data_IF_470088650165
#
_entry.id   IF_470088650165
#
_cell.length_a   1.000
_cell.length_b   1.000
_cell.length_c   1.000
_cell.angle_alpha   90.00
_cell.angle_beta   90.00
_cell.angle_gamma   90.00
#
_symmetry.space_group_name_H-M   'P 1'
#
loop_
_entity.id
_entity.type
_entity.pdbx_description
1 polymer ?
#
# COMPACT_ATOMS: atom_id res chain seq x y z
N UNK A 1 45.90 -1.75 -9.09
CA UNK A 1 45.76 -1.58 -7.59
C UNK A 1 44.38 -1.82 -7.79
N UNK A 2 43.93 -3.24 -6.58
CA UNK A 2 42.47 -3.76 -7.37
C UNK A 2 41.50 -2.65 -6.41
N UNK A 3 40.11 -2.32 -7.19
CA UNK A 3 39.24 -2.02 -6.31
C UNK A 3 38.28 -2.75 -6.37
N UNK A 4 38.64 -3.05 -4.72
CA UNK A 4 37.53 -3.99 -4.03
C UNK A 4 36.12 -3.44 -3.84
N UNK A 5 35.02 -4.20 -4.50
CA UNK A 5 33.53 -3.88 -4.29
C UNK A 5 33.42 -4.23 -2.74
N UNK A 6 33.22 -2.61 -1.66
CA UNK A 6 32.87 -2.97 -0.70
C UNK A 6 31.12 -3.63 -0.98
N UNK A 7 31.05 -5.04 -0.29
CA UNK A 7 29.58 -5.09 0.08
C UNK A 7 29.36 -5.09 1.68
N UNK A 8 28.78 -4.00 1.78
CA UNK A 8 27.93 -3.14 2.85
C UNK A 8 26.98 -4.18 3.48
N UNK A 9 27.31 -5.19 4.43
CA UNK A 9 26.77 -6.61 4.92
C UNK A 9 25.12 -5.38 5.18
N UNK A 10 24.57 -5.51 4.61
CA UNK A 10 23.34 -4.76 5.52
C UNK A 10 21.96 -5.43 6.24
N UNK A 11 22.37 -7.05 6.31
CA UNK A 11 21.83 -7.79 7.11
C UNK A 11 22.58 -8.53 8.43
N UNK A 12 22.64 -7.53 9.71
CA UNK A 12 22.93 -8.14 10.60
C UNK A 12 22.07 -9.72 10.54
N UNK A 13 23.27 -10.57 11.31
CA UNK A 13 22.37 -11.78 11.90
C UNK A 13 22.11 -11.68 13.19
N UNK A 14 20.88 -11.71 13.60
CA UNK A 14 19.84 -11.63 14.85
C UNK A 14 20.53 -12.77 15.94
N UNK A 15 20.18 -12.01 17.17
CA UNK A 15 19.79 -13.24 18.03
C UNK A 15 18.84 -14.23 17.95
N UNK A 16 19.18 -15.45 18.13
CA UNK A 16 17.83 -16.78 18.04
C UNK A 16 16.52 -16.21 18.69
N UNK A 17 16.90 -15.26 19.43
CA UNK A 17 15.20 -15.13 20.48
C UNK A 17 14.54 -13.64 19.49
N UNK A 18 14.99 -13.26 18.66
CA UNK A 18 14.68 -12.24 17.39
C UNK A 18 13.99 -13.14 16.39
N UNK A 19 12.53 -12.89 15.84
CA UNK A 19 11.81 -13.02 14.87
C UNK A 19 12.58 -12.70 13.11
N UNK A 20 13.51 -12.96 13.73
CA UNK A 20 14.37 -12.97 12.55
C UNK A 20 15.17 -11.95 11.79
N UNK A 21 14.41 -10.63 12.64
CA UNK A 21 15.01 -9.22 11.91
C UNK A 21 15.35 -8.31 13.55
N UNK A 22 16.30 -7.40 13.42
CA UNK A 22 17.10 -6.44 14.21
C UNK A 22 17.82 -5.96 13.67
N UNK A 23 18.30 -4.80 14.27
CA UNK A 23 19.30 -3.48 13.96
C UNK A 23 20.62 -3.98 14.60
N UNK A 24 20.63 -4.78 15.14
CA UNK A 24 22.00 -5.14 15.65
C UNK A 24 21.79 -6.70 16.26
N UNK A 25 23.24 -7.15 16.44
CA UNK A 25 22.98 -8.38 16.88
C UNK A 25 22.46 -8.69 18.59
N UNK A 26 22.43 -7.86 19.37
CA UNK A 26 21.97 -8.32 20.44
C UNK A 26 20.29 -8.59 20.75
N UNK A 27 20.06 -9.33 21.96
CA UNK A 27 18.87 -9.81 22.12
C UNK A 27 17.45 -8.26 22.26
N UNK A 28 18.24 -7.27 23.20
CA UNK A 28 17.89 -5.60 23.22
C UNK A 28 17.18 -5.82 21.79
N UNK A 29 18.32 -6.10 21.01
CA UNK A 29 17.87 -5.00 19.23
C UNK A 29 17.16 -5.59 18.69
N UNK A 30 16.59 -6.72 18.60
CA UNK A 30 14.88 -6.72 18.10
C UNK A 30 13.77 -6.24 17.75
N UNK A 31 13.98 -6.39 16.24
CA UNK A 31 12.24 -5.59 15.89
C UNK A 31 11.29 -5.84 16.27
N UNK A 32 10.36 -4.61 16.49
CA UNK A 32 8.90 -5.39 16.67
C UNK A 32 8.26 -6.18 15.49
N UNK A 33 7.71 -6.97 15.91
CA UNK A 33 7.42 -8.60 15.23
C UNK A 33 6.37 -7.93 13.83
N UNK A 34 5.81 -6.73 14.30
CA UNK A 34 5.19 -6.48 12.91
C UNK A 34 6.15 -5.37 11.79
N UNK A 35 6.95 -5.90 11.91
CA UNK A 35 8.18 -4.94 10.65
C UNK A 35 8.53 -6.18 9.70
N UNK A 36 8.27 -5.21 8.37
CA UNK A 36 9.29 -6.48 7.53
C UNK A 36 10.51 -5.51 6.86
N UNK A 37 11.32 -6.47 6.97
CA UNK A 37 12.58 -6.51 6.33
C UNK A 37 13.67 -5.92 7.34
N UNK A 38 13.16 -5.44 8.22
CA UNK A 38 14.07 -4.56 9.08
C UNK A 38 13.63 -3.18 9.99
N UNK A 39 14.16 -2.59 10.71
CA UNK A 39 13.85 -1.40 11.39
C UNK A 39 14.87 -0.99 11.87
N UNK A 40 14.72 0.67 12.79
CA UNK A 40 15.93 1.54 13.07
C UNK A 40 15.73 1.36 14.98
N UNK A 41 14.97 0.59 15.18
CA UNK A 41 14.37 0.74 16.54
C UNK A 41 13.71 -0.30 16.90
N UNK A 42 13.32 -0.79 18.31
CA UNK A 42 12.66 -1.53 18.92
C UNK A 42 11.05 -1.39 18.95
N UNK A 43 10.44 -0.42 18.39
CA UNK A 43 8.95 0.37 18.21
C UNK A 43 8.69 -0.04 16.94
N UNK A 44 7.04 -0.12 16.54
CA UNK A 44 6.81 -0.59 15.68
C UNK A 44 6.86 0.65 14.82
N UNK A 45 7.18 1.75 15.40
CA UNK A 45 7.15 3.02 14.46
C UNK A 45 8.16 3.13 13.75
N UNK A 46 9.35 2.23 14.06
CA UNK A 46 10.46 2.31 13.34
C UNK A 46 11.11 1.00 12.55
N UNK A 47 9.63 0.76 11.96
CA UNK A 47 10.13 -0.19 10.86
C UNK A 47 10.27 0.22 9.76
N UNK A 48 10.96 -0.49 8.70
CA UNK A 48 11.40 0.06 7.54
C UNK A 48 9.57 -0.33 6.55
N UNK A 49 9.25 -1.69 6.85
CA UNK A 49 7.94 -1.76 6.12
C UNK A 49 7.17 -2.66 7.21
N UNK A 50 6.02 -2.32 6.86
CA UNK A 50 4.53 -3.19 7.49
C UNK A 50 4.88 -4.92 7.08
N UNK A 51 4.34 -5.50 7.88
CA UNK A 51 4.29 -7.23 7.77
C UNK A 51 2.62 -6.57 7.74
N UNK A 52 2.09 -6.37 7.82
CA UNK A 52 0.13 -6.13 7.65
C UNK A 52 0.16 -4.95 6.99
N UNK A 53 -0.44 -3.80 8.18
CA UNK A 53 -0.51 -2.03 7.87
C UNK A 53 -0.31 -1.59 8.69
N UNK A 54 0.26 -0.50 8.14
CA UNK A 54 0.66 0.58 8.18
C UNK A 54 -0.27 1.82 8.61
N UNK A 55 -0.40 2.09 9.84
CA UNK A 55 -1.53 2.85 10.73
C UNK A 55 -0.69 4.23 11.14
N UNK A 56 -0.41 5.00 9.66
CA UNK A 56 -0.24 6.58 10.80
C UNK A 56 1.37 6.54 10.97
N UNK A 57 1.94 5.45 10.30
CA UNK A 57 3.55 5.36 10.85
C UNK A 57 3.70 4.37 11.82
N UNK A 58 2.85 3.59 12.15
CA UNK A 58 2.42 2.66 13.36
C UNK A 58 2.22 1.28 12.14
N UNK A 59 3.37 0.36 12.56
CA UNK A 59 2.77 -1.00 11.70
C UNK A 59 2.23 -1.57 12.79
N UNK A 60 1.20 -1.83 12.65
CA UNK A 60 -0.21 -2.93 13.07
C UNK A 60 -0.79 -4.40 12.70
N UNK A 61 -0.86 -5.26 13.32
CA UNK A 61 -1.64 -6.50 12.49
C UNK A 61 -3.08 -5.83 12.26
N UNK A 62 -3.99 -5.21 12.52
CA UNK A 62 -5.46 -5.05 12.30
C UNK A 62 -5.11 -3.43 12.59
N UNK A 63 -6.59 -2.98 11.46
CA UNK A 63 -6.43 -1.28 11.80
C UNK A 63 -7.92 -1.08 12.92
N UNK A 64 -7.87 0.00 13.48
CA UNK A 64 -9.06 0.09 14.67
C UNK A 64 -10.12 0.23 14.10
N UNK A 65 -10.61 -0.66 15.06
CA UNK A 65 -11.88 -1.28 14.75
C UNK A 65 -12.86 0.00 14.96
N UNK A 66 -14.32 -0.13 14.03
CA UNK A 66 -15.25 0.98 14.34
C UNK A 66 -16.23 0.64 15.86
N UNK A 67 -15.81 -0.60 16.53
CA UNK A 67 -16.92 -0.32 17.84
C UNK A 67 -15.76 -0.98 19.24
N UNK A 68 -15.79 -0.60 19.88
CA UNK A 68 -14.50 -0.88 21.07
C UNK A 68 -15.56 -1.06 22.06
N UNK A 69 -14.65 -2.18 23.18
CA UNK A 69 -15.84 -2.51 24.21
C UNK A 69 -15.09 -1.57 25.48
N UNK A 70 -16.33 -0.58 25.80
CA UNK A 70 -16.34 -0.27 26.84
C UNK A 70 -16.30 -0.80 28.44
N UNK A 71 -15.63 -0.96 28.91
CA UNK A 71 -15.24 -1.81 30.49
C UNK A 71 -16.63 -0.90 31.34
N UNK A 72 -16.82 -0.07 31.30
CA UNK A 72 -17.10 0.68 32.41
C UNK A 72 -19.19 0.62 32.58
N UNK A 73 -19.35 1.23 31.26
CA UNK A 73 -20.95 0.76 30.31
C UNK A 73 -20.72 -0.89 30.26
N UNK A 74 -20.38 -1.48 30.17
CA UNK A 74 -20.12 -3.20 29.75
C UNK A 74 -20.71 -3.19 28.44
N UNK A 75 -20.57 -2.28 27.13
CA UNK A 75 -21.12 -1.85 26.18
C UNK A 75 -20.28 -1.85 25.24
N UNK A 76 -20.42 -1.89 23.85
CA UNK A 76 -19.58 -1.50 22.37
C UNK A 76 -20.14 -0.05 21.93
N UNK A 77 -19.29 0.31 22.17
CA UNK A 77 -19.25 1.85 21.91
C UNK A 77 -18.39 2.13 20.52
N UNK A 78 -19.26 3.26 20.19
CA UNK A 78 -18.14 3.74 18.75
C UNK A 78 -17.09 4.07 18.84
N UNK A 79 -16.29 3.54 17.85
CA UNK A 79 -14.89 4.60 17.90
C UNK A 79 -14.67 5.22 17.24
N UNK A 80 -14.16 6.94 17.88
CA UNK A 80 -14.04 7.91 17.01
C UNK A 80 -12.51 7.70 16.48
N UNK A 81 -11.91 6.50 16.81
CA UNK A 81 -10.41 6.63 16.05
C UNK A 81 -10.61 5.43 14.98
N UNK A 82 -11.92 5.04 14.26
CA UNK A 82 -12.12 4.25 13.34
C UNK A 82 -10.86 3.96 12.48
N UNK A 83 -10.69 3.15 11.75
CA UNK A 83 -9.84 3.24 10.44
C UNK A 83 -9.82 2.15 9.69
N UNK A 84 -10.26 2.41 8.79
CA UNK A 84 -10.54 1.25 7.54
C UNK A 84 -9.53 0.49 6.70
N UNK A 85 -9.12 -1.10 6.41
CA UNK A 85 -8.04 -1.08 5.72
C UNK A 85 -8.13 -1.45 4.64
N UNK A 86 -7.29 -0.73 3.85
CA UNK A 86 -7.50 -0.27 2.27
C UNK A 86 -5.29 -0.62 1.82
N UNK A 87 -5.54 -1.99 1.10
CA UNK A 87 -4.25 -2.50 1.08
C UNK A 87 -3.69 -2.57 2.15
N UNK A 88 -2.62 -2.13 2.26
CA UNK A 88 -1.22 -2.16 3.61
C UNK A 88 -1.46 -1.01 4.12
N UNK A 89 -2.50 -0.45 4.39
CA UNK A 89 -2.61 1.06 4.86
C UNK A 89 -4.17 1.11 5.86
N UNK A 90 -4.18 1.97 6.86
CA UNK A 90 -5.24 2.17 7.30
C UNK A 90 -5.58 3.66 7.36
N UNK A 91 -7.09 3.74 7.18
CA UNK A 91 -7.44 5.16 6.16
C UNK A 91 -8.62 5.46 6.55
N UNK A 92 -8.61 6.60 7.46
CA UNK A 92 -9.79 6.60 7.77
C UNK A 92 -11.36 7.08 7.04
N UNK A 93 -11.10 7.49 6.09
CA UNK A 93 -11.88 7.50 4.64
C UNK A 93 -11.88 6.55 3.95
N UNK A 94 -12.39 5.79 2.96
CA UNK A 94 -12.11 5.05 2.08
C UNK A 94 -12.01 5.97 0.72
N UNK A 95 -10.49 5.67 -0.25
CA UNK A 95 -10.64 6.81 -1.18
C UNK A 95 -11.54 6.46 -2.23
N UNK A 96 -11.71 7.71 -3.28
CA UNK A 96 -12.54 7.07 -4.31
C UNK A 96 -11.38 6.93 -6.09
N UNK A 97 -10.41 6.98 -5.77
CA UNK A 97 -9.29 6.54 -6.99
C UNK A 97 -8.31 4.79 -6.04
N UNK A 98 -8.18 4.34 -6.89
CA UNK A 98 -7.15 3.31 -6.36
C UNK A 98 -5.76 4.24 -5.56
N UNK A 99 -4.77 3.31 -4.90
CA UNK A 99 -3.80 3.82 -4.48
C UNK A 99 -3.27 4.00 -5.10
N UNK A 100 -2.27 5.00 -5.40
CA UNK A 100 -0.55 5.25 -6.37
C UNK A 100 -0.03 3.76 -5.65
N UNK A 101 -0.04 3.16 -6.98
CA UNK A 101 0.86 1.73 -6.62
C UNK A 101 1.92 2.42 -6.77
N UNK A 102 2.92 2.00 -5.19
CA UNK A 102 4.33 3.16 -4.88
C UNK A 102 5.10 2.76 -6.09
N UNK A 103 5.14 4.37 -6.36
CA UNK A 103 6.19 5.07 -7.41
C UNK A 103 8.02 4.24 -7.06
N UNK A 104 7.84 3.32 -7.45
CA UNK A 104 9.37 2.65 -7.29
C UNK A 104 10.44 3.45 -7.31
N UNK A 105 11.08 3.46 -6.71
CA UNK A 105 12.46 4.90 -6.54
C UNK A 105 13.56 4.28 -7.38
N UNK A 106 12.89 3.83 -8.87
CA UNK A 106 13.93 3.83 -9.77
C UNK A 106 14.02 5.15 -10.69
N UNK A 107 13.50 6.43 -10.48
CA UNK A 107 13.89 7.22 -11.51
C UNK A 107 14.69 8.48 -11.40
N UNK A 108 15.85 8.31 -10.67
CA UNK A 108 17.55 8.93 -9.88
C UNK A 108 18.65 8.11 -10.37
N UNK A 109 18.81 7.47 -11.50
CA UNK A 109 20.06 7.39 -12.08
C UNK A 109 20.44 8.96 -12.79
N UNK A 110 21.58 9.37 -12.78
CA UNK A 110 21.67 10.18 -13.35
C UNK A 110 22.37 9.78 -14.98
N UNK A 111 21.96 10.20 -15.94
CA UNK A 111 22.60 9.76 -17.66
C UNK A 111 23.86 11.00 -17.23
N UNK A 112 24.96 9.89 -17.65
CA UNK A 112 26.34 10.42 -17.72
C UNK A 112 26.37 10.80 -19.37
N UNK A 113 26.08 12.09 -19.79
CA UNK A 113 26.62 12.76 -21.51
C UNK A 113 27.96 12.70 -21.62
N UNK A 114 28.08 11.51 -22.27
CA UNK A 114 29.08 11.89 -23.00
C UNK A 114 28.77 11.85 -24.58
N UNK A 115 29.63 13.24 -24.69
CA UNK A 115 29.89 14.05 -25.90
C UNK A 115 30.79 13.31 -26.94
N UNK A 116 30.38 12.88 -27.71
CA UNK A 116 31.57 13.04 -29.30
C UNK A 116 30.95 12.72 -30.44
N UNK A 117 31.17 13.42 -31.55
CA UNK A 117 30.40 14.00 -32.43
C UNK A 117 29.79 12.99 -33.70
N UNK A 118 28.86 13.45 -34.18
CA UNK A 118 28.31 12.77 -35.58
C UNK A 118 28.84 13.30 -36.54
N UNK A 119 28.79 12.30 -37.55
CA UNK A 119 29.20 12.45 -38.82
C UNK A 119 28.22 11.84 -39.79
N UNK A 120 27.99 12.56 -40.77
CA UNK A 120 26.59 12.80 -40.93
C UNK A 120 26.76 12.06 -42.82
N UNK A 121 25.99 10.96 -43.03
CA UNK A 121 25.53 10.79 -44.47
C UNK A 121 24.53 9.91 -44.41
N UNK A 122 23.60 9.61 -45.68
CA UNK A 122 22.31 10.23 -46.06
C UNK A 122 21.40 8.79 -46.49
N UNK A 123 19.65 8.64 -45.60
CA UNK A 123 18.96 7.47 -45.84
C UNK A 123 18.76 6.63 -47.22
N UNK A 124 18.75 5.61 -46.85
CA UNK A 124 17.10 5.46 -47.78
C UNK A 124 16.04 4.48 -47.37
N UNK A 125 14.97 5.45 -47.20
CA UNK A 125 13.36 4.73 -46.77
C UNK A 125 13.32 3.01 -46.83
N UNK A 126 12.61 2.82 -46.24
CA UNK A 126 11.83 1.60 -46.07
C UNK A 126 10.63 2.01 -45.09
N UNK A 127 9.23 2.06 -45.86
CA UNK A 127 7.89 2.25 -44.98
C UNK A 127 7.84 1.23 -44.67
N UNK A 128 7.59 1.43 -43.12
CA UNK A 128 6.85 0.27 -42.10
C UNK A 128 5.15 1.01 -41.34
N UNK A 129 4.27 -0.02 -41.99
CA UNK A 129 2.95 1.03 -41.52
C UNK A 129 3.48 1.13 -40.00
N UNK A 130 2.71 2.02 -39.75
CA UNK A 130 2.30 2.71 -38.36
C UNK A 130 1.68 1.82 -37.51
N UNK A 131 1.75 1.58 -36.62
CA UNK A 131 0.76 1.34 -35.82
C UNK A 131 -0.12 2.17 -35.44
N UNK A 132 -1.45 2.62 -35.89
CA UNK A 132 -1.93 3.74 -35.46
C UNK A 132 -1.98 3.61 -33.72
N UNK A 133 -1.96 4.96 -33.61
CA UNK A 133 -1.96 5.05 -32.12
C UNK A 133 -3.48 5.07 -31.87
N UNK A 134 -4.20 4.10 -31.73
CA UNK A 134 -5.45 4.21 -31.41
C UNK A 134 -5.80 4.77 -29.94
N UNK A 135 -5.72 6.02 -29.80
CA UNK A 135 -6.49 6.83 -28.54
C UNK A 135 -6.93 5.60 -27.59
N UNK A 136 -6.58 5.96 -26.27
CA UNK A 136 -7.26 5.18 -25.49
C UNK A 136 -8.91 4.86 -24.84
N UNK A 137 -9.34 5.76 -25.96
CA UNK A 137 -10.97 6.41 -26.06
C UNK A 137 -12.02 5.18 -26.74
N UNK A 138 -11.44 3.73 -26.59
CA UNK A 138 -12.19 2.74 -27.67
C UNK A 138 -12.31 1.35 -26.95
N UNK A 139 -11.93 1.78 -25.67
CA UNK A 139 -12.43 1.04 -24.29
C UNK A 139 -13.56 1.48 -23.72
N UNK A 140 -14.64 1.28 -23.84
CA UNK A 140 -15.75 1.87 -22.57
C UNK A 140 -15.81 2.19 -21.69
N UNK A 141 -14.76 2.59 -21.07
CA UNK A 141 -14.80 2.84 -19.17
C UNK A 141 -15.07 4.61 -19.53
N UNK A 142 -16.20 4.90 -19.71
CA UNK A 142 -17.12 5.49 -18.41
C UNK A 142 -16.72 4.50 -17.13
N UNK A 143 -15.32 4.70 -16.95
CA UNK A 143 -15.16 4.13 -15.13
C UNK A 143 -16.05 5.17 -14.21
N UNK A 144 -17.21 4.76 -13.89
CA UNK A 144 -17.12 5.57 -12.76
C UNK A 144 -15.79 5.49 -11.91
N UNK A 145 -15.48 6.45 -10.92
CA UNK A 145 -14.04 6.68 -10.41
C UNK A 145 -14.13 5.26 -9.79
N UNK A 146 -12.78 4.80 -8.96
CA UNK A 146 -12.85 3.38 -8.41
C UNK A 146 -13.70 3.75 -7.04
N UNK A 147 -14.59 3.65 -6.78
CA UNK A 147 -15.83 4.13 -5.75
C UNK A 147 -15.32 3.05 -4.16
N UNK A 148 -14.58 2.68 -4.04
CA UNK A 148 -14.60 2.30 -2.70
C UNK A 148 -15.67 2.72 -1.71
N UNK A 149 -16.43 1.24 -1.22
CA UNK A 149 -17.45 1.13 0.17
C UNK A 149 -16.68 0.75 1.18
N UNK A 150 -17.23 0.93 2.64
CA UNK A 150 -16.68 0.44 3.75
C UNK A 150 -17.41 -0.79 3.98
N UNK A 151 -16.76 -2.23 4.06
CA UNK A 151 -17.32 -3.31 4.72
C UNK A 151 -16.93 -3.42 5.77
N UNK A 152 -17.93 -3.27 6.72
CA UNK A 152 -17.44 -3.66 8.42
C UNK A 152 -16.22 -3.14 8.48
N UNK A 153 -14.80 -3.38 8.72
CA UNK A 153 -13.56 -2.64 8.93
C UNK A 153 -13.01 -2.60 7.39
N UNK A 154 -13.24 -3.18 5.87
CA UNK A 154 -12.27 -2.76 5.04
C UNK A 154 -12.89 -2.12 4.12
N UNK A 155 -12.40 -1.38 2.96
CA UNK A 155 -12.63 -0.54 2.01
C UNK A 155 -12.57 -1.68 0.89
N UNK A 156 -13.72 -1.64 0.44
CA UNK A 156 -13.95 -3.04 -0.56
C UNK A 156 -14.60 -2.35 -2.12
N UNK A 157 -14.79 -2.96 -3.07
CA UNK A 157 -14.60 -1.97 -4.37
C UNK A 157 -16.61 -2.22 -4.60
N UNK A 158 -16.89 -3.32 -4.26
CA UNK A 158 -18.25 -3.71 -4.00
C UNK A 158 -18.69 -4.03 -2.98
N UNK A 159 -20.13 -4.01 -2.31
CA UNK A 159 -20.53 -4.97 -1.30
C UNK A 159 -21.03 -6.18 -2.18
N UNK A 160 -20.94 -7.30 -0.97
CA UNK A 160 -20.81 -8.74 -1.20
C UNK A 160 -22.39 -9.38 -1.67
N UNK A 161 -22.56 -9.90 -1.88
CA UNK A 161 -24.07 -10.42 -2.24
C UNK A 161 -24.98 -10.64 -1.20
N UNK A 162 -24.95 -10.16 -0.33
CA UNK A 162 -25.69 -10.48 0.69
C UNK A 162 -25.92 -8.53 1.16
N UNK A 163 -25.63 -7.71 1.18
CA UNK A 163 -25.54 -6.74 1.28
C UNK A 163 -25.51 -5.40 0.47
N UNK A 164 -26.06 -4.43 0.95
CA UNK A 164 -26.31 -3.71 -0.15
C UNK A 164 -25.53 -2.30 0.52
N UNK A 165 -25.36 -1.71 -0.77
CA UNK A 165 -24.71 -0.33 -0.61
C UNK A 165 -25.78 0.99 0.13
N UNK A 166 -25.38 1.88 1.27
CA UNK A 166 -25.94 2.83 1.99
C UNK A 166 -25.05 4.02 2.31
N UNK A 167 -25.77 5.11 1.68
CA UNK A 167 -24.61 6.63 2.54
C UNK A 167 -25.49 7.02 3.86
N UNK A 168 -24.66 6.92 4.55
CA UNK A 168 -24.80 7.03 6.24
C UNK A 168 -23.70 8.10 6.37
N UNK A 169 -23.78 9.33 6.61
CA UNK A 169 -22.93 10.83 6.98
C UNK A 169 -21.90 10.84 6.20
N UNK A 170 -22.27 11.28 4.75
CA UNK A 170 -21.36 10.92 3.34
C UNK A 170 -20.38 9.54 3.53
N UNK A 171 -20.43 8.47 4.04
CA UNK A 171 -19.73 7.20 4.07
C UNK A 171 -20.39 6.46 3.28
N UNK A 172 -19.95 5.36 2.42
CA UNK A 172 -20.75 4.62 1.85
C UNK A 172 -20.23 3.63 2.44
N UNK A 173 -21.41 2.25 3.15
CA UNK A 173 -20.98 1.76 4.06
C UNK A 173 -22.07 0.45 3.16
N UNK A 174 -21.49 -0.91 3.27
CA UNK A 174 -22.20 -1.87 3.30
C UNK A 174 -23.36 -2.56 4.13
N UNK A 175 -24.35 -2.75 4.47
CA UNK A 175 -25.75 -2.87 5.46
C UNK A 175 -26.40 -4.44 4.73
N UNK A 176 -26.21 -5.53 5.83
CA UNK A 176 -26.74 -6.43 5.27
C UNK A 176 -28.43 -6.37 4.85
N UNK A 177 -29.14 -7.43 3.99
CA UNK A 177 -29.75 -6.79 3.38
C UNK A 177 -31.04 -7.23 4.28
N UNK A 178 -32.01 -6.50 4.45
CA UNK A 178 -33.07 -7.27 5.90
C UNK A 178 -34.06 -8.54 4.97
N UNK A 179 -34.54 -8.67 3.67
CA UNK A 179 -34.89 -9.65 3.04
C UNK A 179 -33.74 -9.88 1.78
N UNK A 180 -34.39 -9.27 0.31
CA UNK A 180 -34.15 -9.69 -1.36
C UNK A 180 -33.02 -8.78 -1.32
N UNK A 181 -31.92 -8.41 -1.65
CA UNK A 181 -30.66 -7.98 -2.13
C UNK A 181 -31.76 -7.42 -3.08
N UNK A 182 -31.44 -5.94 -4.09
CA UNK A 182 -31.65 -5.46 -5.29
C UNK A 182 -30.91 -5.99 -6.05
N UNK A 183 -30.83 -6.44 -7.34
CA UNK A 183 -30.40 -6.81 -8.08
C UNK A 183 -29.39 -5.73 -8.91
#
# INVERSE_FOLDING_TARGET
GGGGLYVHLTKTVCADQCDSRCFSPYVSDCCHRECAGGCLGPKNTDCFACTNFNDSGACVTQCPQPFIYNSKSSQLEHNPNTKYAYGAFCVKKCPCESPPVSLSPLLSSPLLSSTSPHLTSPQPHLTSPQPHLTSPDDLGLNSPADNFVVDHSSCVRACPSNKMEVEENHVRTCVPCTDICPK
#
